data_IF_665982423709
#
_entry.id   IF_665982423709
#
_cell.length_a   1.000
_cell.length_b   1.000
_cell.length_c   1.000
_cell.angle_alpha   90.00
_cell.angle_beta   90.00
_cell.angle_gamma   90.00
#
_symmetry.space_group_name_H-M   'P 1'
#
loop_
_entity.id
_entity.type
_entity.pdbx_description
1 polymer ?
#
# COMPACT_ATOMS: atom_id res chain seq x y z
N UNK A 1 -5.26 2.38 0.40
CA UNK A 1 -4.87 2.74 -1.35
C UNK A 1 -3.88 3.27 -1.05
N UNK A 2 -2.48 2.93 -2.01
CA UNK A 2 -1.74 3.34 -2.63
C UNK A 2 -0.96 3.71 -3.87
N UNK A 3 -1.35 4.64 -4.27
CA UNK A 3 -1.57 5.16 -5.37
C UNK A 3 -0.13 5.87 -6.59
N UNK A 4 1.20 6.26 -5.26
CA UNK A 4 2.39 6.31 -5.75
C UNK A 4 3.33 5.70 -6.26
N UNK A 5 4.03 6.04 -7.24
CA UNK A 5 5.15 5.35 -7.68
C UNK A 5 6.22 5.20 -6.70
N UNK A 6 6.48 5.96 -5.68
CA UNK A 6 7.33 6.06 -4.62
C UNK A 6 7.27 6.82 -3.76
N UNK A 7 7.33 6.40 -2.42
CA UNK A 7 7.02 7.12 -0.94
C UNK A 7 7.91 7.81 -0.72
N UNK A 8 9.78 7.34 -0.67
CA UNK A 8 10.90 7.57 -0.29
C UNK A 8 10.81 7.66 1.67
N UNK A 9 10.05 6.49 2.35
CA UNK A 9 10.20 6.28 3.66
C UNK A 9 11.48 6.51 4.46
N UNK A 10 12.13 7.21 5.16
CA UNK A 10 13.22 6.94 5.50
C UNK A 10 13.82 5.52 6.35
N UNK A 11 12.36 4.70 6.99
CA UNK A 11 12.82 3.63 7.09
C UNK A 11 13.05 2.60 6.57
N UNK A 12 12.05 2.79 4.72
CA UNK A 12 12.59 1.97 3.55
C UNK A 12 13.78 2.04 2.72
N UNK A 13 14.96 3.19 3.21
CA UNK A 13 15.73 3.40 2.43
C UNK A 13 16.83 2.39 2.26
N UNK A 14 17.03 1.84 3.71
CA UNK A 14 18.34 0.85 3.89
C UNK A 14 17.78 -0.49 2.69
N UNK A 15 16.92 -0.86 3.18
CA UNK A 15 16.36 -2.40 2.31
C UNK A 15 15.86 -1.78 0.63
N UNK A 16 15.20 -0.54 0.28
CA UNK A 16 15.36 -0.40 -0.89
C UNK A 16 16.82 -0.31 -1.57
N UNK A 17 17.45 0.85 -0.88
CA UNK A 17 18.84 0.09 -1.01
C UNK A 17 19.75 -0.98 -1.52
N UNK A 18 19.64 -1.63 -0.80
CA UNK A 18 20.09 -3.55 -0.58
C UNK A 18 19.37 -3.67 -1.92
N UNK A 19 18.10 -4.04 -1.94
CA UNK A 19 17.37 -4.31 -3.69
C UNK A 19 18.13 -4.03 -4.91
N UNK A 20 18.40 -1.96 -4.68
CA UNK A 20 18.81 -1.94 -5.68
C UNK A 20 20.03 -2.28 -6.44
N UNK A 21 20.74 -2.71 -5.70
CA UNK A 21 22.61 -3.11 -5.10
C UNK A 21 22.76 -4.50 -5.20
N UNK A 22 21.23 -5.71 -5.54
CA UNK A 22 21.48 -6.90 -5.29
C UNK A 22 22.45 -7.23 -4.33
N UNK A 23 21.72 -6.37 -3.06
CA UNK A 23 22.67 -7.23 -1.94
C UNK A 23 21.83 -8.04 -0.68
N UNK A 24 22.11 -8.75 -0.25
CA UNK A 24 21.23 -9.69 0.53
C UNK A 24 20.59 -8.87 1.89
N UNK A 25 19.86 -8.60 1.73
CA UNK A 25 18.85 -8.04 3.04
C UNK A 25 17.75 -9.14 3.74
N UNK A 26 17.77 -8.74 5.08
CA UNK A 26 16.67 -9.42 5.68
C UNK A 26 15.51 -8.98 5.90
N UNK A 27 14.49 -9.23 4.68
CA UNK A 27 12.94 -8.46 4.72
C UNK A 27 12.01 -8.92 6.11
N UNK A 28 12.36 -10.30 6.60
CA UNK A 28 12.12 -10.94 7.45
C UNK A 28 11.52 -10.16 8.85
N UNK A 29 13.35 -9.78 9.29
CA UNK A 29 13.71 -9.14 9.98
C UNK A 29 13.07 -7.46 9.61
N UNK A 30 13.39 -7.13 9.05
CA UNK A 30 12.74 -5.64 8.77
C UNK A 30 11.18 -5.43 8.87
N UNK A 31 10.95 -6.66 8.37
CA UNK A 31 8.87 -6.15 8.17
C UNK A 31 8.51 -6.51 9.27
N UNK A 32 8.95 -7.16 10.60
CA UNK A 32 8.65 -8.24 11.30
C UNK A 32 7.31 -7.49 12.13
N UNK A 33 7.41 -6.24 12.74
CA UNK A 33 6.73 -5.59 13.66
C UNK A 33 5.18 -5.17 12.32
N UNK A 34 5.36 -4.88 11.41
CA UNK A 34 4.06 -4.98 10.39
C UNK A 34 3.67 -6.29 10.18
N UNK A 35 4.28 -7.29 9.52
CA UNK A 35 3.44 -8.74 9.72
C UNK A 35 3.21 -9.03 10.84
N UNK A 36 3.46 -9.00 11.77
CA UNK A 36 3.42 -9.68 13.41
C UNK A 36 1.31 -8.57 13.09
N UNK A 37 1.62 -7.19 13.10
CA UNK A 37 0.90 -6.55 13.40
C UNK A 37 -0.10 -7.08 13.12
N UNK A 38 -0.63 -7.32 11.37
CA UNK A 38 -1.33 -7.90 10.42
C UNK A 38 -1.95 -9.57 10.25
N UNK A 39 -0.82 -10.21 10.81
CA UNK A 39 -1.22 -11.39 11.26
C UNK A 39 -2.08 -11.84 12.47
N UNK A 40 -1.71 -10.84 13.54
CA UNK A 40 -2.84 -10.80 14.63
C UNK A 40 -4.15 -10.27 15.00
N UNK A 41 -4.28 -9.30 13.79
CA UNK A 41 -6.03 -8.90 13.31
C UNK A 41 -6.43 -10.07 12.36
N UNK A 42 -6.01 -10.19 11.37
CA UNK A 42 -6.12 -11.26 10.44
C UNK A 42 -6.57 -12.69 11.05
N UNK A 43 -5.49 -12.90 12.25
CA UNK A 43 -6.32 -14.41 13.39
C UNK A 43 -7.39 -13.83 13.97
N UNK A 44 -7.48 -12.52 14.41
CA UNK A 44 -9.15 -12.30 14.84
C UNK A 44 -10.06 -12.12 13.95
N UNK A 45 -10.17 -12.14 12.63
CA UNK A 45 -11.14 -12.19 11.62
C UNK A 45 -11.26 -10.68 10.69
N UNK A 46 -10.58 -9.43 11.42
CA UNK A 46 -10.31 -8.43 10.55
C UNK A 46 -10.12 -8.50 8.99
N UNK A 47 -10.31 -7.93 8.54
CA UNK A 47 -10.01 -7.66 7.23
C UNK A 47 -9.23 -6.93 6.30
N UNK A 48 -7.99 -7.03 6.62
CA UNK A 48 -7.24 -5.82 5.75
C UNK A 48 -6.73 -6.29 4.63
N UNK A 49 -7.39 -5.34 3.41
CA UNK A 49 -6.91 -5.24 2.36
C UNK A 49 -6.27 -3.88 1.86
N UNK A 50 -5.37 -4.30 0.72
CA UNK A 50 -4.98 -2.90 -0.17
C UNK A 50 -4.81 -3.11 -1.56
N UNK A 51 -5.59 -1.54 -2.23
CA UNK A 51 -5.39 -1.65 -3.93
C UNK A 51 -4.06 -0.88 -4.05
N UNK A 52 -3.24 -0.98 -4.78
CA UNK A 52 -2.35 -0.41 -5.59
C UNK A 52 -2.14 -0.04 -6.51
N UNK A 53 -3.00 0.91 -7.08
CA UNK A 53 -2.50 1.77 -8.43
C UNK A 53 -1.18 1.90 -8.96
N UNK A 54 -0.25 1.37 -9.98
CA UNK A 54 0.91 1.01 -10.09
C UNK A 54 1.45 1.55 -11.53
N UNK A 55 2.13 2.43 -12.00
CA UNK A 55 2.69 2.75 -13.27
C UNK A 55 3.20 1.96 -14.07
N UNK A 56 3.33 1.60 -15.23
CA UNK A 56 3.78 0.85 -16.42
C UNK A 56 4.63 1.11 -17.18
N UNK A 57 5.81 0.92 -17.94
CA UNK A 57 6.61 -0.18 -17.10
C UNK A 57 7.16 0.24 -15.67
N UNK A 58 7.21 -0.90 -14.92
CA UNK A 58 7.57 -0.61 -13.47
C UNK A 58 9.05 -0.03 -13.15
N UNK A 59 8.74 1.08 -12.23
CA UNK A 59 9.70 1.66 -11.16
C UNK A 59 10.75 0.62 -10.74
N UNK A 60 11.88 0.60 -10.78
CA UNK A 60 12.30 0.01 -9.35
C UNK A 60 11.74 -0.34 -8.10
N UNK A 61 10.95 0.98 -7.76
CA UNK A 61 10.06 1.07 -6.54
C UNK A 61 9.33 0.23 -6.89
N UNK A 62 8.10 -0.01 -7.13
CA UNK A 62 7.38 -0.89 -7.67
C UNK A 62 7.42 -1.96 -7.76
N UNK A 63 8.89 -2.56 -8.87
CA UNK A 63 9.31 -4.08 -8.23
C UNK A 63 10.23 -4.41 -6.75
N UNK A 64 10.07 -3.18 -6.38
CA UNK A 64 10.52 -3.46 -4.98
C UNK A 64 9.07 -3.76 -4.01
N UNK A 65 8.41 -2.82 -4.09
CA UNK A 65 6.84 -2.99 -3.55
C UNK A 65 6.29 -4.51 -4.06
N UNK A 66 6.09 -5.10 -4.82
CA UNK A 66 5.97 -6.17 -5.33
C UNK A 66 6.88 -7.85 -4.42
N UNK A 67 8.21 -7.05 -4.01
CA UNK A 67 8.82 -8.09 -3.47
C UNK A 67 7.85 -8.06 -1.92
N UNK A 68 8.01 -7.37 -0.93
CA UNK A 68 7.06 -6.99 -0.01
C UNK A 68 6.07 -7.43 0.45
N UNK A 69 5.22 -7.07 -1.07
CA UNK A 69 4.28 -7.28 -1.17
C UNK A 69 3.41 -8.98 -0.69
N UNK A 70 4.93 -9.81 -1.27
CA UNK A 70 4.83 -11.41 -0.58
C UNK A 70 4.54 -11.87 0.44
N UNK A 71 5.43 -10.67 1.29
CA UNK A 71 4.82 -10.73 2.78
C UNK A 71 4.11 -10.28 3.22
N UNK A 72 3.06 -9.36 3.25
CA UNK A 72 1.66 -8.60 3.29
C UNK A 72 0.93 -10.11 3.28
N UNK A 73 0.86 -10.53 1.69
CA UNK A 73 -0.18 -11.53 1.56
C UNK A 73 -0.15 -12.64 2.82
N UNK A 74 1.39 -12.90 3.17
CA UNK A 74 1.95 -13.99 3.84
C UNK A 74 1.34 -13.56 5.79
N UNK A 75 0.90 -12.69 6.04
CA UNK A 75 0.22 -11.93 6.78
C UNK A 75 -1.11 -12.46 7.14
N UNK A 76 -1.41 -12.46 5.32
CA UNK A 76 -3.24 -12.72 5.57
C UNK A 76 -3.95 -11.26 4.88
N UNK A 77 -3.09 -10.35 4.49
CA UNK A 77 -3.49 -9.51 3.39
C UNK A 77 -4.01 -9.18 2.31
N UNK A 78 -5.18 -9.19 2.02
CA UNK A 78 -5.71 -9.10 0.81
C UNK A 78 -4.75 -7.81 -0.14
N UNK A 79 -4.25 -7.92 -1.03
CA UNK A 79 -3.17 -7.29 -2.01
C UNK A 79 -3.52 -7.26 -3.32
N UNK A 80 -4.29 -6.52 -3.76
CA UNK A 80 -4.16 -6.19 -5.25
C UNK A 80 -3.57 -4.57 -6.19
N UNK A 81 -3.70 -4.85 -7.52
CA UNK A 81 -2.88 -4.54 -8.52
C UNK A 81 -3.90 -3.61 -9.29
N UNK A 82 -3.42 -2.82 -9.83
CA UNK A 82 -3.86 -2.13 -10.99
C UNK A 82 -3.10 -1.25 -11.76
N UNK A 83 -2.89 -1.39 -12.85
CA UNK A 83 -2.15 -0.56 -14.05
C UNK A 83 -2.62 0.82 -14.06
N UNK A 84 -1.77 1.88 -13.67
CA UNK A 84 -2.74 2.94 -13.63
C UNK A 84 -3.15 3.67 -14.99
N UNK A 85 -3.14 3.21 -16.12
CA UNK A 85 -3.68 3.79 -17.13
C UNK A 85 -4.80 2.92 -17.73
N UNK A 86 -4.82 1.59 -16.75
CA UNK A 86 -6.80 1.15 -16.70
C UNK A 86 -7.35 1.36 -15.82
N UNK A 87 -6.90 2.81 -14.49
CA UNK A 87 -7.07 2.75 -13.05
C UNK A 87 -8.28 4.33 -13.53
N UNK A 88 -8.45 4.59 -14.39
CA UNK A 88 -9.40 5.97 -14.68
C UNK A 88 -8.75 6.78 -13.64
N UNK A 89 -9.52 7.45 -12.92
CA UNK A 89 -9.47 8.45 -11.93
C UNK A 89 -9.05 7.92 -10.95
N UNK A 90 -7.78 8.84 -10.38
CA UNK A 90 -7.46 7.85 -8.93
C UNK A 90 -7.17 9.39 -7.79
N UNK A 91 -7.44 8.71 -7.03
CA UNK A 91 -7.39 9.70 -5.46
C UNK A 91 -5.60 10.40 -5.42
N UNK A 92 -5.52 11.54 -4.83
CA UNK A 92 -4.73 12.37 -5.25
C UNK A 92 -3.50 11.99 -4.11
N UNK A 93 -4.06 11.37 -2.85
CA UNK A 93 -3.52 11.18 -2.04
C UNK A 93 -3.76 10.10 -1.09
N UNK A 94 -2.39 8.72 -0.69
CA UNK A 94 -3.00 7.41 -0.11
C UNK A 94 -3.78 7.61 1.05
N UNK A 95 -4.75 6.72 0.82
CA UNK A 95 -5.41 6.62 2.78
C UNK A 95 -5.10 5.12 2.83
N UNK A 96 -5.94 4.83 4.22
CA UNK A 96 -6.19 3.75 4.97
C UNK A 96 -8.07 4.17 5.53
N UNK A 97 -8.57 3.44 4.83
CA UNK A 97 -10.29 3.25 5.75
C UNK A 97 -10.60 2.55 6.70
N UNK A 98 -10.61 3.18 7.71
CA UNK A 98 -11.05 2.17 8.88
C UNK A 98 -12.79 1.90 8.86
N UNK A 99 -13.09 0.66 9.09
CA UNK A 99 -14.23 0.52 9.39
C UNK A 99 -15.37 1.09 8.12
N UNK A 100 -14.81 1.88 7.59
CA UNK A 100 -16.03 2.85 6.52
C UNK A 100 -16.28 3.71 6.89
N UNK A 101 -15.84 4.33 8.43
CA UNK A 101 -16.38 5.45 9.58
C UNK A 101 -14.91 6.86 9.90
N UNK A 102 -13.91 6.29 9.13
CA UNK A 102 -12.53 7.12 9.04
C UNK A 102 -11.62 6.50 8.02
N UNK A 103 -10.85 7.90 7.68
CA UNK A 103 -9.86 7.65 6.81
C UNK A 103 -8.82 8.44 7.31
N UNK A 104 -7.32 7.63 6.82
CA UNK A 104 -6.49 8.05 7.80
C UNK A 104 -5.22 8.53 6.38
N UNK A 105 -5.50 9.62 6.23
CA UNK A 105 -4.03 9.83 4.78
C UNK A 105 -2.75 9.89 5.31
N UNK A 106 -2.13 9.51 4.42
CA UNK A 106 -0.93 9.15 4.75
C UNK A 106 -0.35 11.10 4.00
N UNK A 107 0.54 11.79 5.04
CA UNK A 107 1.13 12.76 4.82
C UNK A 107 2.58 12.83 4.28
N UNK A 108 2.91 13.73 3.61
CA UNK A 108 4.45 13.99 2.99
C UNK A 108 4.74 15.31 2.89
N UNK A 109 6.31 15.18 2.94
CA UNK A 109 6.79 16.58 2.74
C UNK A 109 6.62 17.60 1.41
N UNK A 110 6.80 18.53 1.74
CA UNK A 110 7.27 19.55 0.27
C UNK A 110 7.71 18.85 -0.74
N UNK A 111 8.41 17.40 -0.92
CA UNK A 111 9.55 16.87 -1.78
C UNK A 111 8.25 15.84 -2.17
N UNK A 112 7.61 15.18 -1.54
CA UNK A 112 6.60 14.27 -1.78
C UNK A 112 7.24 13.14 -0.63
N UNK A 113 8.11 13.20 0.48
CA UNK A 113 8.77 12.08 1.18
C UNK A 113 7.32 11.50 2.39
N UNK A 114 7.25 10.82 2.61
CA UNK A 114 6.45 9.86 3.68
C UNK A 114 6.96 10.88 4.72
N UNK A 115 6.20 11.22 5.81
CA UNK A 115 6.68 11.28 6.94
C UNK A 115 6.24 10.49 8.36
N UNK A 116 5.54 9.51 8.04
CA UNK A 116 5.28 8.72 8.66
C UNK A 116 4.62 8.98 9.77
N UNK A 117 3.67 10.14 9.35
CA UNK A 117 2.31 10.73 9.99
C UNK A 117 1.19 10.50 9.48
N UNK A 118 -0.04 10.40 9.86
CA UNK A 118 -1.33 10.38 9.28
C UNK A 118 -2.33 11.68 9.80
N UNK A 119 -3.03 12.13 8.91
CA UNK A 119 -3.93 12.90 8.99
C UNK A 119 -5.12 12.47 9.08
N UNK A 120 -5.89 12.52 10.02
CA UNK A 120 -7.29 11.61 10.58
C UNK A 120 -8.72 12.08 10.16
N UNK A 121 -9.55 11.91 9.43
CA UNK A 121 -10.87 12.35 9.73
C UNK A 121 -11.98 12.03 9.58
N UNK A 122 -13.03 11.45 10.26
CA UNK A 122 -14.32 11.32 10.20
C UNK A 122 -15.42 12.08 9.75
N UNK A 123 -14.95 12.98 9.10
CA UNK A 123 -16.12 13.66 7.72
C UNK A 123 -16.44 12.73 6.95
N UNK A 124 -18.43 12.63 7.40
CA UNK A 124 -18.80 11.32 6.39
C UNK A 124 -19.10 11.71 4.58
N UNK A 125 -18.85 13.03 4.49
CA UNK A 125 -18.46 13.50 2.86
C UNK A 125 -17.35 12.73 2.42
N UNK A 126 -16.03 12.75 2.80
CA UNK A 126 -14.54 12.29 2.73
C UNK A 126 -14.55 10.39 3.16
N UNK A 127 -15.26 10.59 4.05
CA UNK A 127 -14.99 8.81 3.71
C UNK A 127 -15.56 7.97 3.07
N UNK A 128 -17.21 8.93 2.52
CA UNK A 128 -17.96 8.15 1.69
C UNK A 128 -17.48 8.59 0.25
N UNK A 129 -16.90 9.77 0.12
CA UNK A 129 -15.92 9.97 -1.56
C UNK A 129 -14.55 8.51 -1.40
N UNK A 130 -14.07 8.56 -0.74
CA UNK A 130 -12.84 7.67 -0.20
C UNK A 130 -13.55 6.25 0.04
N UNK A 131 -14.34 5.80 0.57
CA UNK A 131 -15.14 4.05 0.03
C UNK A 131 -15.42 4.20 -1.21
N UNK A 132 -16.39 4.98 -2.16
CA UNK A 132 -16.81 5.00 -3.71
C UNK A 132 -15.59 4.36 -4.54
N UNK A 133 -14.28 5.61 -4.22
CA UNK A 133 -13.04 5.50 -5.06
C UNK A 133 -12.50 4.08 -4.47
N UNK A 134 -12.74 3.51 -3.44
CA UNK A 134 -12.41 2.27 -2.78
C UNK A 134 -12.62 1.04 -3.86
N UNK A 135 -13.93 1.16 -3.44
CA UNK A 135 -14.97 -0.17 -4.14
C UNK A 135 -14.72 0.12 -5.66
N UNK A 136 -14.49 0.60 -6.55
CA UNK A 136 -14.56 1.03 -8.13
C UNK A 136 -13.04 0.69 -8.43
N UNK A 137 -11.79 0.66 -7.90
CA UNK A 137 -10.68 0.56 -7.96
C UNK A 137 -10.70 -1.29 -7.14
N UNK A 138 -11.09 -1.91 -6.32
CA UNK A 138 -11.03 -2.99 -5.89
C UNK A 138 -11.59 -3.78 -6.97
N UNK A 139 -12.95 -3.77 -7.28
CA UNK A 139 -13.48 -4.29 -8.66
C UNK A 139 -12.88 -4.78 -10.15
N UNK A 140 -11.48 -3.49 -10.03
CA UNK A 140 -10.69 -3.47 -11.30
C UNK A 140 -9.57 -4.07 -11.10
N UNK A 141 -8.86 -4.22 -9.86
CA UNK A 141 -7.53 -4.86 -9.42
C UNK A 141 -7.72 -6.24 -9.65
N UNK A 142 -6.51 -6.75 -10.14
CA UNK A 142 -6.21 -8.50 -9.77
C UNK A 142 -5.26 -8.21 -8.24
N UNK A 143 -5.73 -9.86 -8.06
CA UNK A 143 -5.07 -10.32 -6.57
C UNK A 143 -3.30 -10.33 -7.17
N UNK A 144 -2.95 -10.00 -6.01
CA UNK A 144 -1.31 -10.14 -6.27
C UNK A 144 -0.93 -11.69 -6.54
N UNK A 145 -1.39 -12.61 -6.45
CA UNK A 145 -0.80 -14.09 -7.25
C UNK A 145 -1.30 -13.94 -8.69
N UNK A 146 -2.08 -13.19 -8.87
CA UNK A 146 -2.35 -13.32 -10.38
C UNK A 146 -1.38 -11.78 -11.14
N UNK A 147 -1.41 -10.83 -10.93
CA UNK A 147 -0.26 -9.84 -10.93
C UNK A 147 0.91 -9.94 -10.72
N UNK A 148 1.65 -10.79 -10.06
CA UNK A 148 3.13 -11.11 -10.02
C UNK A 148 3.29 -12.31 -10.85
N UNK A 149 2.74 -12.74 -11.51
CA UNK A 149 3.44 -13.69 -12.97
C UNK A 149 4.42 -12.99 -13.56
#
# INVERSE_FOLDING_TARGET
MEVRDAYGVPDEDEAFRAFINDEPYDYRTWFHDWYTFVADLTARGVSVSRVRVISVPHSVYQRWSLVIAALNVEAGEDVRYIPRHLAGEVPADDYWLLDNEAVAFNLSDKNGRGIGKSAVTTDPVIVGQCLRIKERLWGMSAPYAEYAQ
#
